data_IF_695980833854
#
_entry.id   IF_695980833854
#
_cell.length_a   1.000
_cell.length_b   1.000
_cell.length_c   1.000
_cell.angle_alpha   90.00
_cell.angle_beta   90.00
_cell.angle_gamma   90.00
#
_symmetry.space_group_name_H-M   'P 1'
#
loop_
_entity.id
_entity.type
_entity.pdbx_description
1 polymer ?
#
# COMPACT_ATOMS: atom_id res chain seq x y z
N UNK A 1 -16.96 9.06 -21.29
CA UNK A 1 -16.02 7.90 -21.53
C UNK A 1 -16.15 7.15 -20.10
N UNK A 2 -16.51 5.82 -20.30
CA UNK A 2 -15.95 4.56 -18.84
C UNK A 2 -14.69 4.35 -19.38
N UNK A 3 -14.30 4.69 -17.47
CA UNK A 3 -13.06 4.08 -17.37
C UNK A 3 -12.66 2.72 -17.40
N UNK A 4 -11.59 2.17 -18.09
CA UNK A 4 -11.70 0.72 -18.25
C UNK A 4 -11.95 0.09 -16.73
N UNK A 5 -12.89 -0.73 -16.37
CA UNK A 5 -12.88 -1.33 -15.70
C UNK A 5 -11.91 -2.40 -14.98
N UNK A 6 -11.21 -1.92 -13.59
CA UNK A 6 -10.36 -3.23 -13.18
C UNK A 6 -11.17 -4.50 -13.40
N UNK A 7 -10.22 -5.05 -13.37
CA UNK A 7 -10.73 -6.66 -13.69
C UNK A 7 -9.52 -7.65 -12.86
N UNK A 8 -9.54 -9.12 -12.47
CA UNK A 8 -8.66 -9.51 -11.78
C UNK A 8 -7.98 -10.12 -12.54
N UNK A 9 -6.35 -9.68 -12.33
CA UNK A 9 -5.33 -10.38 -13.40
C UNK A 9 -4.85 -11.79 -13.38
N UNK A 10 -5.81 -12.54 -12.64
CA UNK A 10 -5.72 -14.08 -12.61
C UNK A 10 -6.75 -14.36 -13.77
N UNK A 11 -7.99 -14.01 -13.01
CA UNK A 11 -9.35 -14.87 -13.80
C UNK A 11 -10.34 -13.85 -15.02
N UNK A 12 -9.70 -12.51 -15.18
CA UNK A 12 -10.31 -11.70 -15.82
C UNK A 12 -12.07 -11.14 -14.97
N UNK A 13 -12.24 -11.23 -14.09
CA UNK A 13 -13.44 -11.01 -13.57
C UNK A 13 -13.36 -9.82 -12.63
N UNK A 14 -14.21 -8.59 -13.11
CA UNK A 14 -14.20 -7.56 -13.03
C UNK A 14 -15.52 -7.05 -12.11
N UNK A 15 -16.05 -5.68 -12.13
CA UNK A 15 -17.13 -5.33 -11.45
C UNK A 15 -18.41 -5.88 -12.14
N UNK A 16 -18.28 -6.42 -13.17
CA UNK A 16 -19.16 -6.81 -14.29
C UNK A 16 -20.02 -8.01 -13.61
N UNK A 17 -19.03 -8.82 -13.33
CA UNK A 17 -19.14 -9.86 -12.51
C UNK A 17 -20.08 -9.59 -10.78
N UNK A 18 -19.82 -8.45 -10.73
CA UNK A 18 -20.66 -8.59 -8.92
C UNK A 18 -19.40 -8.37 -7.93
N UNK A 19 -18.25 -8.41 -8.73
CA UNK A 19 -17.35 -9.01 -7.66
C UNK A 19 -16.44 -8.08 -6.92
N UNK A 20 -16.08 -7.88 -5.30
CA UNK A 20 -15.07 -6.93 -4.82
C UNK A 20 -14.14 -7.12 -4.98
N UNK A 21 -13.51 -6.45 -6.18
CA UNK A 21 -11.51 -6.41 -6.43
C UNK A 21 -11.02 -6.14 -4.95
N UNK A 22 -9.96 -6.46 -4.78
CA UNK A 22 -9.15 -6.41 -3.87
C UNK A 22 -7.91 -6.33 -4.35
N UNK A 23 -6.99 -4.92 -3.95
CA UNK A 23 -6.06 -5.15 -3.87
C UNK A 23 -4.58 -5.74 -3.27
N UNK A 24 -3.12 -6.40 -3.77
CA UNK A 24 -2.23 -6.87 -2.85
C UNK A 24 -1.99 -5.94 -1.65
N UNK A 25 -2.45 -6.29 -0.04
CA UNK A 25 -1.99 -6.00 0.81
C UNK A 25 -0.10 -5.29 0.97
N UNK A 26 0.53 -6.05 0.58
CA UNK A 26 2.22 -5.40 0.40
C UNK A 26 2.43 -4.16 -0.11
N UNK A 27 2.34 -4.36 -2.10
CA UNK A 27 2.34 -3.27 -2.40
C UNK A 27 1.49 -2.22 -2.65
N UNK A 28 -0.19 -2.90 -2.63
CA UNK A 28 -0.68 -2.02 -2.44
C UNK A 28 -1.17 -1.32 -4.27
N UNK A 29 -0.40 -1.68 -5.08
CA UNK A 29 -0.31 -1.09 -6.62
C UNK A 29 -1.46 -1.46 -7.21
N UNK A 30 -2.36 -0.11 -7.82
CA UNK A 30 -3.43 0.00 -7.86
C UNK A 30 -3.94 -0.94 -9.21
N UNK A 31 -3.33 -1.19 -10.37
CA UNK A 31 -2.44 -1.78 -11.05
C UNK A 31 -3.20 -3.78 -11.27
N UNK A 32 -2.82 -4.10 -9.79
CA UNK A 32 -2.71 -5.14 -9.65
C UNK A 32 -4.02 -5.57 -8.37
N UNK A 33 -5.19 -6.03 -9.10
CA UNK A 33 -5.70 -6.67 -8.29
C UNK A 33 -6.76 -7.68 -8.94
N UNK A 34 -7.85 -8.44 -7.58
CA UNK A 34 -7.82 -9.74 -7.29
C UNK A 34 -9.13 -9.93 -6.71
N UNK A 35 -10.05 -10.63 -7.71
CA UNK A 35 -11.68 -10.89 -7.05
C UNK A 35 -11.48 -12.01 -5.62
N UNK A 36 -10.60 -12.62 -5.34
CA UNK A 36 -10.28 -13.43 -4.04
C UNK A 36 -8.79 -13.53 -3.80
N UNK A 37 -8.68 -14.35 -2.28
CA UNK A 37 -7.27 -14.58 -2.02
C UNK A 37 -6.79 -15.85 -2.59
N UNK A 38 -7.63 -16.47 -3.46
CA UNK A 38 -6.82 -17.56 -4.10
C UNK A 38 -6.22 -17.48 -5.21
N UNK A 39 -6.63 -16.21 -6.03
CA UNK A 39 -6.21 -15.23 -7.16
C UNK A 39 -5.05 -14.66 -6.90
N UNK A 40 -5.28 -14.25 -5.43
CA UNK A 40 -3.86 -13.24 -5.36
C UNK A 40 -2.34 -14.48 -5.04
N UNK A 41 -3.19 -15.74 -4.25
CA UNK A 41 -1.73 -16.61 -3.97
C UNK A 41 -1.42 -17.39 -5.11
N UNK A 42 -2.17 -18.07 -6.32
CA UNK A 42 -2.12 -18.07 -7.52
C UNK A 42 -0.90 -17.33 -8.49
N UNK A 43 -1.36 -15.95 -8.18
CA UNK A 43 -0.23 -14.97 -8.94
C UNK A 43 0.68 -14.83 -8.34
N UNK A 44 0.58 -14.90 -6.86
CA UNK A 44 1.83 -15.13 -6.47
C UNK A 44 3.19 -16.35 -6.82
N UNK A 45 2.31 -17.42 -6.66
CA UNK A 45 3.30 -18.80 -6.75
C UNK A 45 3.68 -18.84 -8.28
N UNK A 46 2.45 -18.67 -9.30
CA UNK A 46 2.29 -19.32 -10.50
C UNK A 46 2.98 -17.57 -11.42
N UNK A 47 2.40 -17.18 -11.20
CA UNK A 47 3.18 -15.78 -12.37
C UNK A 47 4.36 -14.70 -11.79
N UNK A 48 4.75 -15.55 -10.08
CA UNK A 48 6.09 -14.59 -9.88
C UNK A 48 5.39 -13.12 -9.49
N UNK A 49 4.47 -12.87 -8.84
CA UNK A 49 3.94 -11.45 -7.69
C UNK A 49 4.86 -11.23 -7.28
N UNK A 50 5.64 -11.84 -6.87
CA UNK A 50 6.27 -11.27 -5.52
C UNK A 50 7.70 -10.34 -5.96
N UNK A 51 8.21 -10.72 -6.88
CA UNK A 51 9.65 -9.57 -7.40
C UNK A 51 8.57 -8.16 -7.75
N UNK A 52 8.03 -8.27 -8.42
CA UNK A 52 7.17 -6.72 -8.66
C UNK A 52 6.52 -6.17 -7.20
N UNK A 53 6.09 -6.98 -6.55
CA UNK A 53 5.32 -6.53 -5.19
C UNK A 53 6.44 -5.93 -4.61
N UNK A 54 7.58 -6.51 -4.39
CA UNK A 54 9.54 -6.03 -3.52
C UNK A 54 9.46 -4.65 -4.16
N UNK A 55 10.09 -4.54 -5.56
CA UNK A 55 9.82 -3.37 -6.48
C UNK A 55 9.23 -2.31 -5.73
N UNK A 56 7.89 -2.47 -6.19
CA UNK A 56 6.88 -1.49 -5.87
C UNK A 56 7.04 -1.01 -3.89
N UNK A 57 7.06 -1.89 -3.26
CA UNK A 57 6.65 -1.39 -1.79
C UNK A 57 8.19 -0.69 -1.84
N UNK A 58 9.60 -1.11 -1.92
CA UNK A 58 11.14 0.01 -2.25
C UNK A 58 10.22 1.13 -3.00
N UNK A 59 9.86 1.19 -3.89
CA UNK A 59 9.87 2.64 -4.94
C UNK A 59 8.76 3.62 -3.33
N UNK A 60 7.93 2.68 -3.12
CA UNK A 60 6.69 3.37 -1.91
C UNK A 60 7.37 3.94 -0.86
N UNK A 61 8.51 2.88 -0.16
CA UNK A 61 8.97 3.67 1.11
C UNK A 61 10.05 4.52 0.34
N UNK A 62 10.51 4.25 -0.50
CA UNK A 62 11.55 5.42 -1.23
C UNK A 62 10.91 7.16 -1.27
N UNK A 63 9.58 6.87 -1.51
CA UNK A 63 8.64 8.00 -2.02
C UNK A 63 7.94 8.68 -0.70
N UNK A 64 7.90 7.20 0.50
CA UNK A 64 7.30 7.88 1.41
C UNK A 64 8.13 8.41 2.86
N UNK A 65 9.33 8.24 2.60
CA UNK A 65 10.52 9.14 3.11
C UNK A 65 9.83 10.82 3.05
N UNK A 66 9.30 11.13 2.29
CA UNK A 66 8.40 12.41 2.31
C UNK A 66 7.33 12.64 2.66
N UNK A 67 6.82 12.23 3.57
CA UNK A 67 5.22 11.79 3.98
C UNK A 67 4.94 11.71 5.23
N UNK A 68 5.49 11.98 6.19
CA UNK A 68 5.23 12.30 7.73
C UNK A 68 5.51 13.29 8.01
N UNK A 69 5.06 14.64 8.19
CA UNK A 69 5.42 15.78 9.02
C UNK A 69 3.89 16.32 9.34
N UNK A 70 3.02 16.04 9.99
CA UNK A 70 2.47 17.20 11.27
C UNK A 70 2.03 16.64 12.02
N UNK A 71 2.93 16.31 13.45
CA UNK A 71 2.35 16.59 14.77
C UNK A 71 3.26 16.87 15.29
N UNK A 72 3.30 18.26 15.24
CA UNK A 72 4.02 18.83 16.24
C UNK A 72 3.03 18.89 17.71
N UNK A 73 4.03 18.48 18.77
CA UNK A 73 3.65 19.71 19.84
C UNK A 73 5.23 20.06 19.94
N UNK A 74 5.45 21.59 19.88
CA UNK A 74 5.28 22.76 20.82
C UNK A 74 6.23 22.35 22.07
N UNK A 75 7.53 22.79 21.43
CA UNK A 75 8.28 23.55 22.25
C UNK A 75 7.52 23.85 23.98
N UNK A 76 8.05 23.44 24.77
CA UNK A 76 7.71 24.24 26.25
C UNK A 76 9.15 22.84 26.74
N UNK A 77 9.64 22.97 27.92
CA UNK A 77 10.29 24.89 27.93
C UNK A 77 11.71 24.47 28.95
N UNK A 78 12.71 25.53 28.39
CA UNK A 78 14.33 25.05 29.34
C UNK A 78 13.17 25.55 30.96
N UNK A 79 13.55 24.59 31.70
CA UNK A 79 13.62 25.52 32.77
C UNK A 79 14.93 24.55 33.74
N UNK A 80 15.91 25.48 33.68
CA UNK A 80 17.22 25.92 34.93
C UNK A 80 16.54 25.77 36.04
N UNK A 81 17.01 25.09 36.94
CA UNK A 81 16.55 24.88 38.71
C UNK A 81 18.20 24.84 38.45
N UNK A 82 18.42 26.27 39.39
CA UNK A 82 20.09 26.59 40.14
C UNK A 82 19.49 26.25 41.57
N UNK A 83 20.47 25.87 42.42
CA UNK A 83 20.54 26.13 43.80
C UNK A 83 20.01 24.90 45.01
N UNK A 84 20.98 24.52 45.71
CA UNK A 84 20.61 24.81 47.06
C UNK A 84 20.81 23.49 48.00
N UNK A 85 22.10 23.14 48.59
CA UNK A 85 22.12 23.02 49.99
C UNK A 85 24.03 22.28 50.19
#
# INVERSE_FOLDING_TARGET
GAAPAKACVVCGKGKAAGVKLRRCAGCRNPQVVYCSDACCKQHWKLLGHKAACLADQRRRSAAGAAGHEDARPSSSGASSSTIGA
#
